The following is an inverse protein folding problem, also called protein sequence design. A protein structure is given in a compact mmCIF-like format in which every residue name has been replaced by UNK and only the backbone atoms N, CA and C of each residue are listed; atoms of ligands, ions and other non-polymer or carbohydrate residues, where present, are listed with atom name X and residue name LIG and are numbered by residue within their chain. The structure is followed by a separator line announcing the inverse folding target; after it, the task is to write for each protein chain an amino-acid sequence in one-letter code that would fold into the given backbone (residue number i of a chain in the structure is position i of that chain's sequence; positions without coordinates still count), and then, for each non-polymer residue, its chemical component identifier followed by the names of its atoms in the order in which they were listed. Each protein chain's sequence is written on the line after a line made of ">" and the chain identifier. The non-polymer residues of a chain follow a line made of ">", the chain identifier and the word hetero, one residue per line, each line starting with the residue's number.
data_IF_607765834145
#
_entry.id   IF_607765834145
#
_cell.length_a   1.000
_cell.length_b   1.000
_cell.length_c   1.000
_cell.angle_alpha   90.00
_cell.angle_beta   90.00
_cell.angle_gamma   90.00
#
_symmetry.space_group_name_H-M   'P 1'
#
loop_
_entity.id
_entity.type
_entity.pdbx_description
1 polymer ?
#
# COMPACT_ATOMS: atom_id res chain seq x y z
N UNK A 1 -47.62 -22.05 -42.41
CA UNK A 1 -46.51 -20.65 -42.69
C UNK A 1 -46.32 -19.61 -41.67
N UNK A 2 -45.87 -20.29 -40.35
CA UNK A 2 -45.41 -19.48 -39.26
C UNK A 2 -44.69 -19.64 -38.48
N UNK A 3 -42.88 -20.76 -39.25
CA UNK A 3 -41.96 -20.87 -38.14
C UNK A 3 -40.75 -20.03 -38.46
N UNK A 4 -40.81 -18.97 -39.35
CA UNK A 4 -39.88 -17.85 -39.57
C UNK A 4 -39.17 -16.69 -38.32
N UNK A 5 -40.55 -16.33 -38.13
CA UNK A 5 -40.21 -15.46 -37.07
C UNK A 5 -39.98 -15.55 -35.55
N UNK A 6 -39.65 -16.85 -35.28
CA UNK A 6 -39.13 -17.42 -34.03
C UNK A 6 -37.78 -17.23 -33.44
N UNK A 7 -36.83 -17.50 -34.74
CA UNK A 7 -35.48 -17.22 -34.90
C UNK A 7 -34.61 -15.88 -34.87
N UNK A 8 -35.60 -14.86 -35.37
CA UNK A 8 -34.93 -13.52 -35.43
C UNK A 8 -34.67 -13.23 -34.57
N UNK A 9 -35.56 -13.29 -33.00
CA UNK A 9 -35.53 -12.92 -31.69
C UNK A 9 -34.45 -13.55 -30.65
N UNK A 10 -33.58 -14.45 -31.45
CA UNK A 10 -32.18 -14.63 -30.66
C UNK A 10 -31.23 -14.13 -31.51
N UNK A 11 -31.28 -12.66 -31.62
CA UNK A 11 -29.95 -12.03 -31.52
C UNK A 11 -29.20 -12.13 -30.04
N UNK A 12 -28.35 -13.38 -30.54
CA UNK A 12 -27.80 -13.56 -29.23
C UNK A 12 -27.21 -12.47 -28.55
N UNK A 13 -27.28 -11.90 -27.84
CA UNK A 13 -26.34 -11.25 -26.48
C UNK A 13 -26.24 -12.25 -26.42
N UNK A 14 -25.04 -12.80 -27.16
CA UNK A 14 -23.72 -12.89 -26.68
C UNK A 14 -23.49 -11.21 -26.50
N UNK A 15 -23.05 -11.12 -25.20
CA UNK A 15 -23.12 -10.17 -24.80
C UNK A 15 -21.19 -10.69 -25.18
N UNK A 16 -20.90 -10.57 -26.03
CA UNK A 16 -19.08 -10.45 -26.01
C UNK A 16 -18.89 -9.39 -24.54
N UNK A 17 -18.39 -10.62 -23.63
CA UNK A 17 -17.74 -9.81 -22.58
C UNK A 17 -16.36 -9.53 -23.55
N UNK A 18 -16.59 -8.17 -23.71
CA UNK A 18 -15.49 -7.37 -24.86
C UNK A 18 -14.26 -7.33 -23.26
N UNK A 19 -13.49 -8.43 -23.31
CA UNK A 19 -12.14 -8.46 -22.58
C UNK A 19 -12.16 -6.92 -22.52
N UNK A 20 -11.81 -6.41 -21.61
CA UNK A 20 -11.15 -4.53 -21.34
C UNK A 20 -10.12 -5.59 -22.02
N UNK A 21 -9.26 -4.94 -23.13
CA UNK A 21 -8.31 -4.63 -23.49
C UNK A 21 -7.56 -3.30 -23.67
N UNK A 22 -6.71 -3.77 -22.39
CA UNK A 22 -5.64 -1.60 -22.11
C UNK A 22 -5.04 -1.50 -23.23
N UNK A 23 -5.86 -0.26 -23.91
CA UNK A 23 -5.35 0.52 -24.84
C UNK A 23 -3.32 0.75 -24.79
N UNK A 24 -2.77 0.84 -23.95
CA UNK A 24 -1.39 0.88 -23.80
C UNK A 24 -1.51 2.01 -23.39
N UNK A 25 -2.38 2.89 -23.76
CA UNK A 25 -2.51 4.89 -23.49
C UNK A 25 -2.72 5.46 -22.09
N UNK A 26 -1.58 6.38 -21.58
CA UNK A 26 -1.48 7.11 -20.69
C UNK A 26 -1.45 8.60 -20.84
N UNK A 27 -1.87 8.89 -19.64
CA UNK A 27 -1.07 10.72 -20.38
C UNK A 27 -0.16 11.13 -19.34
N UNK A 28 0.53 12.12 -19.58
CA UNK A 28 2.09 12.03 -18.92
C UNK A 28 1.90 12.95 -17.87
N UNK A 29 0.97 14.10 -17.76
CA UNK A 29 0.24 13.88 -16.33
C UNK A 29 0.08 13.18 -15.33
N UNK A 30 0.30 12.21 -15.58
CA UNK A 30 0.25 10.90 -14.84
C UNK A 30 1.28 10.72 -13.99
N UNK A 31 2.74 11.45 -14.67
CA UNK A 31 3.86 11.17 -13.98
C UNK A 31 3.69 12.37 -12.73
N UNK A 32 2.98 13.35 -12.95
CA UNK A 32 3.18 14.81 -12.12
C UNK A 32 2.17 14.22 -10.72
N UNK A 33 1.24 13.51 -10.77
CA UNK A 33 0.56 12.98 -10.00
C UNK A 33 0.99 12.44 -9.10
N UNK A 34 1.61 11.39 -9.35
CA UNK A 34 2.54 9.98 -8.64
C UNK A 34 3.50 10.51 -7.21
N UNK A 35 4.13 11.40 -7.44
CA UNK A 35 5.30 12.39 -6.81
C UNK A 35 4.35 13.28 -6.06
N UNK A 36 2.73 13.83 -5.98
CA UNK A 36 2.23 14.48 -5.30
C UNK A 36 1.30 12.91 -4.11
N UNK A 37 1.29 12.01 -5.05
CA UNK A 37 0.58 11.15 -3.68
C UNK A 37 1.63 10.58 -3.15
N UNK A 38 2.83 10.11 -3.85
CA UNK A 38 4.08 9.57 -2.66
C UNK A 38 4.13 10.21 -1.91
N UNK A 39 4.25 12.00 -1.99
CA UNK A 39 3.99 12.82 -0.70
C UNK A 39 3.07 12.78 -0.02
N UNK A 40 1.97 12.82 -0.05
CA UNK A 40 0.90 12.91 0.47
C UNK A 40 0.73 11.55 1.58
N UNK A 41 0.88 10.34 1.00
CA UNK A 41 0.98 8.86 1.61
C UNK A 41 2.28 9.08 2.57
N UNK A 42 3.58 9.49 2.57
CA UNK A 42 4.60 9.64 3.13
C UNK A 42 4.29 10.78 4.41
N UNK A 43 3.93 11.42 4.21
CA UNK A 43 3.25 12.50 5.36
C UNK A 43 2.50 12.14 6.16
N UNK A 44 1.35 11.35 5.59
CA UNK A 44 0.20 10.60 6.76
C UNK A 44 0.74 9.31 6.94
N UNK A 45 1.83 8.73 6.68
CA UNK A 45 3.00 7.74 7.31
C UNK A 45 3.72 8.08 8.35
N UNK A 46 4.05 9.31 8.61
CA UNK A 46 4.01 10.23 10.01
C UNK A 46 2.78 10.00 11.24
N UNK A 47 1.50 10.35 10.99
CA UNK A 47 0.69 10.41 11.83
C UNK A 47 0.19 8.60 11.60
N UNK A 48 0.58 7.12 11.08
CA UNK A 48 0.47 6.11 10.95
C UNK A 48 1.58 5.58 12.15
N UNK A 49 2.88 6.33 12.02
CA UNK A 49 4.06 5.20 12.87
C UNK A 49 3.41 6.35 14.13
N UNK A 50 3.05 7.52 14.87
CA UNK A 50 2.82 8.05 15.90
C UNK A 50 1.96 7.47 16.24
N UNK A 51 0.42 6.76 15.72
CA UNK A 51 -0.48 6.17 16.38
C UNK A 51 -0.31 4.82 16.71
N UNK A 52 0.39 4.02 15.35
CA UNK A 52 1.18 2.46 16.08
C UNK A 52 1.90 2.41 17.28
N UNK A 53 3.20 3.62 17.16
CA UNK A 53 3.81 3.38 18.35
C UNK A 53 3.43 3.86 19.97
N UNK A 54 2.15 4.62 20.23
CA UNK A 54 1.48 5.18 20.89
C UNK A 54 0.40 4.01 21.49
N UNK A 55 -0.21 3.04 20.29
CA UNK A 55 -0.81 2.10 20.63
C UNK A 55 -0.52 0.91 21.54
N UNK A 56 -0.77 0.52 22.56
CA UNK A 56 -0.21 -0.93 22.82
C UNK A 56 -1.25 -1.97 22.47
N UNK A 57 -2.22 -1.77 21.80
CA UNK A 57 -3.29 -3.13 20.98
C UNK A 57 -3.10 -3.20 19.91
N UNK A 58 -2.01 -4.32 19.85
CA UNK A 58 -1.52 -5.38 18.56
C UNK A 58 -2.61 -5.81 17.64
N UNK A 59 -3.91 -5.81 17.93
CA UNK A 59 -5.23 -6.03 17.07
C UNK A 59 -5.63 -4.72 16.43
N UNK A 60 -5.55 -3.17 17.20
CA UNK A 60 -5.94 -2.44 16.82
C UNK A 60 -4.84 -1.91 15.16
N UNK A 61 -3.64 -2.35 15.45
CA UNK A 61 -2.92 -2.34 14.65
C UNK A 61 -2.73 -2.70 13.49
N UNK A 62 -3.48 -3.62 13.48
CA UNK A 62 -3.73 -4.56 12.06
C UNK A 62 -4.84 -3.63 11.74
N UNK A 63 -5.91 -3.09 12.40
CA UNK A 63 -6.58 -2.45 11.78
C UNK A 63 -6.42 -0.86 11.17
N UNK A 64 -5.42 0.16 11.76
CA UNK A 64 -4.60 0.77 11.67
C UNK A 64 -3.75 0.79 10.02
N UNK A 65 -3.64 -0.33 9.98
CA UNK A 65 -2.70 -1.03 8.76
C UNK A 65 -3.96 -1.01 7.34
N UNK A 66 -4.59 -2.00 7.46
CA UNK A 66 -5.83 -2.04 6.88
C UNK A 66 -6.35 -0.16 6.50
N UNK A 67 -6.57 0.65 6.99
CA UNK A 67 -7.05 2.02 6.74
C UNK A 67 -6.15 2.69 6.03
N UNK A 68 -4.96 2.51 6.37
CA UNK A 68 -3.75 3.21 5.96
C UNK A 68 -3.18 2.65 4.60
N UNK A 69 -3.58 1.46 4.12
CA UNK A 69 -3.22 0.88 2.95
C UNK A 69 -4.35 0.85 2.25
N UNK A 70 -5.61 1.26 2.61
CA UNK A 70 -6.86 1.67 2.23
C UNK A 70 -6.25 3.28 1.84
N UNK A 71 -6.10 3.79 2.29
CA UNK A 71 -5.32 5.67 1.54
C UNK A 71 -4.72 5.08 1.07
N UNK A 72 -3.95 4.21 0.91
CA UNK A 72 -2.82 4.42 -0.35
C UNK A 72 -3.12 4.17 -1.48
N UNK A 73 -4.39 2.93 -1.40
CA UNK A 73 -4.80 2.78 -2.42
C UNK A 73 -5.84 3.62 -2.97
N UNK A 74 -6.11 4.08 -2.30
CA UNK A 74 -7.05 5.29 -3.16
C UNK A 74 -6.24 6.50 -3.95
N UNK A 75 -5.38 6.47 -2.97
CA UNK A 75 -4.44 7.41 -3.71
C UNK A 75 -3.74 6.82 -5.11
N UNK A 76 -3.18 5.91 -5.28
CA UNK A 76 -2.72 5.17 -6.52
C UNK A 76 -3.89 4.89 -7.66
N UNK A 77 -5.40 5.03 -7.26
CA UNK A 77 -6.15 5.22 -7.72
C UNK A 77 -6.67 6.35 -8.51
N UNK A 78 -6.37 7.32 -7.96
CA UNK A 78 -6.97 8.81 -8.03
C UNK A 78 -5.72 9.13 -8.64
N UNK A 79 -4.78 8.41 -9.04
CA UNK A 79 -3.32 8.63 -9.73
C UNK A 79 -3.72 8.09 -11.47
N UNK A 80 -4.32 6.97 -10.96
CA UNK A 80 -4.49 6.12 -12.24
C UNK A 80 -5.48 6.38 -13.30
N UNK A 81 -6.48 7.13 -12.64
CA UNK A 81 -7.72 7.79 -12.88
C UNK A 81 -7.72 9.02 -13.43
N UNK A 82 -7.31 10.21 -12.82
CA UNK A 82 -6.56 11.62 -13.02
C UNK A 82 -5.84 11.35 -14.71
N UNK A 83 -5.05 10.55 -14.36
CA UNK A 83 -3.95 10.68 -15.10
C UNK A 83 -4.42 9.40 -16.71
N UNK A 84 -5.53 9.24 -16.57
CA UNK A 84 -6.03 7.90 -18.04
C UNK A 84 -5.43 6.96 -18.46
N UNK A 85 -4.83 6.36 -17.09
CA UNK A 85 -3.92 5.24 -17.66
C UNK A 85 -4.71 3.91 -17.59
N UNK A 86 -4.64 3.74 -18.71
CA UNK A 86 -5.77 2.82 -19.83
C UNK A 86 -3.93 1.29 -20.06
N UNK A 87 -2.89 1.53 -19.32
CA UNK A 87 -1.86 0.30 -19.84
C UNK A 87 -1.76 -0.45 -18.32
N UNK A 88 -1.91 -1.73 -18.43
CA UNK A 88 -1.71 -2.50 -16.89
C UNK A 88 0.21 -2.26 -16.65
N UNK A 89 0.79 -2.58 -17.39
CA UNK A 89 2.55 -2.44 -17.19
C UNK A 89 2.82 -0.95 -16.58
N UNK A 90 1.90 0.05 -16.87
CA UNK A 90 1.62 1.63 -15.98
C UNK A 90 0.86 1.60 -14.82
N UNK A 91 0.07 0.79 -14.71
CA UNK A 91 -0.73 0.91 -13.45
C UNK A 91 0.23 -0.14 -12.68
N UNK A 92 1.02 -1.09 -13.11
CA UNK A 92 1.64 -2.25 -12.09
C UNK A 92 2.79 -1.21 -11.32
N UNK A 93 3.59 -0.60 -11.97
CA UNK A 93 4.93 -0.15 -12.31
C UNK A 93 4.69 1.20 -11.13
N UNK A 94 3.37 1.83 -11.32
CA UNK A 94 3.18 3.14 -10.51
C UNK A 94 2.57 2.16 -8.81
N UNK A 95 1.83 0.83 -8.65
CA UNK A 95 1.37 0.34 -7.52
C UNK A 95 2.66 0.22 -7.19
N UNK A 96 3.41 -0.25 -8.01
CA UNK A 96 4.90 -1.08 -7.08
C UNK A 96 5.82 -0.08 -6.56
N UNK A 97 5.73 1.41 -7.57
CA UNK A 97 6.56 2.54 -6.77
C UNK A 97 5.56 3.28 -5.58
N UNK A 98 4.68 2.95 -5.32
CA UNK A 98 3.78 3.49 -4.16
C UNK A 98 4.04 2.62 -3.52
N UNK A 99 3.80 1.69 -3.67
CA UNK A 99 4.11 0.43 -2.28
C UNK A 99 5.24 0.81 -1.44
N UNK A 100 6.41 0.28 -2.54
CA UNK A 100 7.67 1.12 -2.35
C UNK A 100 7.84 1.87 -1.47
N UNK A 101 7.47 2.90 -2.05
CA UNK A 101 7.99 4.55 -0.80
C UNK A 101 7.10 4.65 -0.16
N UNK A 102 5.59 4.08 0.28
CA UNK A 102 5.12 3.72 1.31
C UNK A 102 6.20 3.13 2.56
N UNK A 103 6.29 2.10 2.29
CA UNK A 103 7.27 1.31 2.92
C UNK A 103 7.89 1.52 3.48
N UNK A 104 8.56 2.21 2.67
CA UNK A 104 10.45 2.92 3.08
C UNK A 104 9.89 4.31 3.73
N UNK A 105 8.52 4.95 3.70
CA UNK A 105 8.42 6.21 4.41
C UNK A 105 8.45 5.99 6.14
N UNK A 106 7.50 4.96 5.84
CA UNK A 106 7.25 4.29 7.08
C UNK A 106 8.05 4.29 8.43
N UNK A 107 9.38 3.41 7.36
CA UNK A 107 10.37 3.32 8.44
C UNK A 107 11.26 4.43 8.74
N UNK A 108 11.27 5.60 7.45
CA UNK A 108 12.02 6.41 7.75
C UNK A 108 11.50 7.80 9.25
N UNK A 109 10.18 7.33 9.66
CA UNK A 109 9.37 7.97 10.24
C UNK A 109 9.28 7.10 11.52
N UNK A 110 9.11 5.84 11.36
CA UNK A 110 9.46 4.95 12.42
C UNK A 110 10.73 5.20 13.31
N UNK A 111 12.09 5.05 12.19
CA UNK A 111 13.36 5.83 12.91
C UNK A 111 13.37 6.88 13.85
N UNK A 112 12.94 7.60 13.31
CA UNK A 112 12.67 9.65 13.63
C UNK A 112 11.93 9.31 15.02
N UNK A 113 10.66 9.06 15.21
CA UNK A 113 10.10 9.02 16.31
C UNK A 113 10.77 7.76 17.15
N UNK A 114 10.92 6.70 17.12
CA UNK A 114 11.77 6.12 18.00
C UNK A 114 12.91 6.54 19.13
N UNK A 115 14.11 7.39 18.01
CA UNK A 115 15.35 7.75 18.56
C UNK A 115 14.69 9.38 19.37
N UNK A 116 13.43 9.36 19.37
CA UNK A 116 12.73 10.75 20.44
C UNK A 116 13.24 11.48 19.60
N UNK A 117 12.80 11.89 18.17
CA UNK A 117 13.19 13.15 17.08
C UNK A 117 14.49 13.48 16.54
N UNK A 118 15.64 13.16 17.28
CA UNK A 118 16.84 12.97 17.21
C UNK A 118 17.71 12.46 16.21
N UNK A 119 17.63 11.34 15.37
CA UNK A 119 18.07 10.77 13.94
C UNK A 119 16.85 10.63 12.74
N UNK A 120 16.99 11.38 11.96
CA UNK A 120 16.20 11.65 10.62
C UNK A 120 17.10 10.79 9.50
N UNK A 121 16.97 9.87 8.87
CA UNK A 121 17.85 9.06 7.88
C UNK A 121 17.17 8.44 6.98
N UNK A 122 17.43 8.68 5.74
CA UNK A 122 17.14 8.05 4.77
C UNK A 122 18.07 6.30 4.00
N UNK A 123 19.12 5.91 5.17
CA UNK A 123 19.88 5.30 5.02
C UNK A 123 19.63 3.76 5.56
N UNK A 124 19.22 3.03 4.29
CA UNK A 124 19.06 1.55 4.73
C UNK A 124 19.43 0.47 5.77
N UNK A 125 20.65 1.35 5.98
CA UNK A 125 22.18 0.84 7.21
C UNK A 125 21.84 0.94 8.26
N UNK A 126 21.26 2.17 8.49
CA UNK A 126 20.51 3.04 9.66
C UNK A 126 19.06 2.46 10.38
N UNK A 127 18.15 2.15 9.03
CA UNK A 127 17.16 1.86 9.19
C UNK A 127 17.04 0.27 9.73
N UNK A 128 18.14 -0.93 9.08
CA UNK A 128 18.78 -2.26 9.17
C UNK A 128 18.99 -2.54 11.09
N UNK A 129 20.08 -1.13 11.05
CA UNK A 129 20.64 -1.25 12.57
C UNK A 129 19.43 -1.16 13.37
N UNK A 130 18.13 -0.26 13.37
CA UNK A 130 17.84 0.15 14.72
C UNK A 130 16.33 -0.71 14.30
N UNK A 131 16.03 -1.31 13.24
CA UNK A 131 15.08 -2.52 13.22
C UNK A 131 15.73 -3.97 13.80
N UNK A 132 17.02 -4.21 14.13
CA UNK A 132 17.64 -5.33 15.15
C UNK A 132 17.61 -4.41 16.64
N UNK A 133 18.06 -3.67 16.75
CA UNK A 133 18.02 -3.58 17.59
C UNK A 133 16.47 -3.63 18.47
N UNK A 134 15.18 -2.85 17.79
CA UNK A 134 14.00 -2.84 17.89
C UNK A 134 13.68 -4.29 18.48
N UNK A 135 14.10 -5.49 17.42
CA UNK A 135 13.94 -6.92 17.16
C UNK A 135 14.23 -7.33 18.66
N UNK A 136 15.39 -6.88 19.03
CA UNK A 136 16.02 -7.66 20.13
C UNK A 136 15.74 -7.25 21.83
N UNK A 137 15.13 -5.93 21.75
CA UNK A 137 14.14 -5.00 22.53
C UNK A 137 12.44 -5.99 23.08
N UNK A 138 12.15 -6.13 21.83
CA UNK A 138 10.74 -7.06 22.26
C UNK A 138 9.69 -6.04 22.34
N UNK A 139 9.48 -5.07 20.52
CA UNK A 139 8.33 -3.61 21.19
C UNK A 139 6.83 -4.13 21.57
N UNK A 140 6.67 -5.70 21.26
CA UNK A 140 5.36 -6.00 21.34
C UNK A 140 5.43 -7.31 22.67
N UNK A 141 3.66 -7.39 23.16
CA UNK A 141 3.26 -8.64 23.93
C UNK A 141 2.37 -9.11 23.17
N UNK A 142 1.92 -10.30 23.11
CA UNK A 142 0.95 -10.89 23.16
C UNK A 142 0.74 -11.93 24.55
N UNK A 143 -0.26 -11.05 25.63
CA UNK A 143 -0.62 -11.89 26.26
C UNK A 143 0.63 -11.75 27.31
N UNK A 144 0.85 -12.38 27.71
CA UNK A 144 2.44 -12.96 29.15
C UNK A 144 3.38 -12.66 27.88
N UNK A 145 3.29 -13.10 26.61
CA UNK A 145 5.16 -13.53 25.64
C UNK A 145 5.39 -12.28 25.48
N UNK A 146 6.31 -11.93 25.27
CA UNK A 146 7.25 -11.17 24.32
C UNK A 146 7.61 -11.76 23.58
N UNK A 147 7.53 -10.52 22.23
CA UNK A 147 7.88 -10.83 20.70
C UNK A 147 9.23 -10.59 20.64
N UNK A 148 10.06 -11.64 20.43
CA UNK A 148 11.39 -10.96 20.09
C UNK A 148 12.23 -11.85 18.82
N UNK A 149 13.23 -10.77 18.36
CA UNK A 149 13.70 -11.35 17.32
C UNK A 149 13.00 -11.72 16.39
N UNK A 150 13.09 -13.10 15.18
CA UNK A 150 12.51 -13.61 14.14
C UNK A 150 11.24 -13.21 14.09
N UNK A 151 10.40 -13.28 15.31
CA UNK A 151 9.14 -12.92 15.36
C UNK A 151 8.69 -11.59 15.06
N UNK A 152 9.64 -10.73 15.43
CA UNK A 152 9.45 -9.52 14.85
C UNK A 152 9.04 -8.70 14.31
N UNK A 153 9.93 -9.40 12.95
CA UNK A 153 10.14 -9.33 11.44
C UNK A 153 9.38 -9.77 10.59
N UNK A 154 8.80 -11.32 11.53
CA UNK A 154 7.55 -11.57 10.76
C UNK A 154 5.80 -10.85 10.85
N UNK A 155 6.02 -10.40 12.40
CA UNK A 155 5.07 -9.44 12.24
C UNK A 155 4.55 -8.08 11.27
N UNK A 156 6.59 -7.61 10.96
CA UNK A 156 6.66 -6.32 10.41
C UNK A 156 6.04 -6.89 8.61
N UNK A 157 6.67 -7.93 8.45
CA UNK A 157 6.61 -8.27 6.88
C UNK A 157 4.60 -8.75 6.92
N UNK A 158 3.97 -8.99 7.55
CA UNK A 158 2.31 -8.84 8.14
C UNK A 158 2.28 -8.01 7.60
N UNK A 159 2.31 -7.13 8.62
CA UNK A 159 1.95 -5.50 8.82
C UNK A 159 2.49 -4.70 7.24
N UNK A 160 3.79 -5.04 6.54
CA UNK A 160 4.09 -4.10 5.30
C UNK A 160 2.83 -4.98 3.90
N UNK A 161 2.32 -6.60 4.36
CA UNK A 161 1.19 -6.90 3.57
C UNK A 161 -0.16 -6.29 3.28
N UNK A 162 0.06 -6.33 4.63
CA UNK A 162 -1.67 -5.26 4.91
C UNK A 162 -1.91 -4.08 4.28
N UNK A 163 -0.54 -3.64 4.54
CA UNK A 163 -0.44 -2.09 3.45
C UNK A 163 -0.46 -2.08 1.96
N UNK A 164 -0.25 -3.45 1.59
CA UNK A 164 0.36 -3.19 -0.06
C UNK A 164 -0.93 -3.94 -0.80
#
# INVERSE_FOLDING_TARGET
>A
MNIERSELGRVSYQADATTYHPSGKFNLLSFLYLPIAILIVSLLGFIYVFIVNWNPFVYINVLINIIYGGIAGIALWSVLHKGKVRSSAVSFVFGAILILTTIYSIWVWYVYIITGYTLFTFSLKDMAFVAAEMAALGPWKIGSTVIIGWQVYAVWAVEAGLIA
#
